data_IF_028655044637
#
_entry.id   IF_028655044637
#
_cell.length_a   1.000
_cell.length_b   1.000
_cell.length_c   1.000
_cell.angle_alpha   90.00
_cell.angle_beta   90.00
_cell.angle_gamma   90.00
#
_symmetry.space_group_name_H-M   'P 1'
#
loop_
_entity.id
_entity.type
_entity.pdbx_description
1 polymer ?
#
# COMPACT_ATOMS: atom_id res chain seq x y z
N UNK A 1 4.40 71.49 -25.02
CA UNK A 1 3.11 72.20 -25.04
C UNK A 1 2.07 71.87 -24.99
N UNK A 2 1.20 71.81 -23.54
CA UNK A 2 -0.61 72.06 -24.07
C UNK A 2 -1.02 72.18 -22.38
N UNK A 3 -0.86 73.52 -21.69
CA UNK A 3 -1.70 73.97 -20.60
C UNK A 3 -2.96 73.14 -20.10
N UNK A 4 -2.40 73.30 -18.80
CA UNK A 4 -3.97 71.89 -18.05
C UNK A 4 -4.68 73.90 -17.18
N UNK A 5 -5.31 73.70 -18.00
CA UNK A 5 -6.76 74.41 -17.80
C UNK A 5 -7.46 74.46 -16.43
N UNK A 6 -6.91 75.39 -15.74
CA UNK A 6 -7.71 76.19 -14.44
C UNK A 6 -9.36 75.26 -14.38
N UNK A 7 -9.47 74.87 -13.71
CA UNK A 7 -11.49 74.47 -13.74
C UNK A 7 -11.67 74.87 -12.21
N UNK A 8 -11.72 75.94 -12.22
CA UNK A 8 -13.08 76.42 -11.04
C UNK A 8 -14.15 75.77 -11.51
N UNK A 9 -14.24 74.90 -10.24
CA UNK A 9 -15.74 74.50 -10.38
C UNK A 9 -16.58 74.91 -9.01
N UNK A 10 -17.57 75.89 -9.85
CA UNK A 10 -18.39 76.44 -8.72
C UNK A 10 -19.12 75.28 -8.34
N UNK A 11 -20.03 76.24 -7.34
CA UNK A 11 -20.81 75.25 -6.08
C UNK A 11 -22.04 75.91 -6.66
N UNK A 12 -22.47 75.13 -7.73
CA UNK A 12 -24.01 75.26 -8.04
C UNK A 12 -25.14 73.68 -8.52
N UNK A 13 -24.36 72.82 -7.53
CA UNK A 13 -25.26 71.61 -6.87
C UNK A 13 -25.21 71.02 -5.52
N UNK A 14 -24.89 71.77 -4.85
CA UNK A 14 -25.24 70.74 -3.19
C UNK A 14 -26.36 71.56 -2.60
N UNK A 15 -27.00 70.58 -1.83
CA UNK A 15 -28.22 71.01 -0.28
C UNK A 15 -27.54 72.60 0.46
N UNK A 16 -28.07 73.25 0.20
CA UNK A 16 -27.61 74.49 1.47
C UNK A 16 -27.86 74.19 2.80
N UNK A 17 -28.30 73.06 2.87
CA UNK A 17 -28.40 72.91 4.68
C UNK A 17 -27.53 71.51 4.91
N UNK A 18 -27.07 71.47 6.17
CA UNK A 18 -25.89 70.85 6.55
C UNK A 18 -26.92 69.24 6.43
N UNK A 19 -25.89 68.20 6.18
CA UNK A 19 -25.98 66.81 5.78
C UNK A 19 -26.74 66.17 6.94
N UNK A 20 -26.00 66.32 8.17
CA UNK A 20 -25.78 65.99 9.27
C UNK A 20 -27.73 66.15 10.16
N UNK A 21 -28.06 67.78 10.54
CA UNK A 21 -28.87 68.25 10.98
C UNK A 21 -30.14 68.58 10.44
N UNK A 22 -29.98 69.07 8.85
CA UNK A 22 -30.83 69.67 7.97
C UNK A 22 -31.43 70.99 8.74
N UNK A 23 -30.96 71.77 9.49
CA UNK A 23 -31.51 72.95 10.15
C UNK A 23 -30.65 74.22 9.62
N UNK A 24 -29.31 73.77 10.08
CA UNK A 24 -28.29 74.96 9.59
C UNK A 24 -27.91 75.15 8.15
N UNK A 25 -27.02 76.18 7.81
CA UNK A 25 -26.16 76.51 6.57
C UNK A 25 -25.34 75.05 6.61
N UNK A 26 -24.99 74.93 5.38
CA UNK A 26 -23.54 74.28 5.27
C UNK A 26 -22.41 75.23 4.97
N UNK A 27 -21.25 74.90 6.13
CA UNK A 27 -19.78 75.86 5.52
C UNK A 27 -19.01 75.35 5.34
N UNK A 28 -18.82 73.72 5.35
CA UNK A 28 -17.52 72.92 4.99
C UNK A 28 -18.28 71.69 4.32
N UNK A 29 -17.21 71.04 3.25
CA UNK A 29 -17.77 69.95 2.42
C UNK A 29 -16.67 69.07 2.75
N UNK A 30 -17.37 67.88 3.19
CA UNK A 30 -16.23 66.82 3.39
C UNK A 30 -15.54 66.42 2.06
N UNK A 31 -14.70 66.11 1.95
CA UNK A 31 -13.75 65.70 0.71
C UNK A 31 -14.61 64.14 0.14
N UNK A 32 -14.54 63.26 1.38
CA UNK A 32 -15.38 61.74 0.66
C UNK A 32 -16.71 61.66 0.31
N UNK A 33 -17.34 62.53 1.22
CA UNK A 33 -18.75 62.05 0.88
C UNK A 33 -19.54 62.92 0.30
N UNK A 34 -18.53 64.31 -0.33
CA UNK A 34 -18.96 66.09 -0.68
C UNK A 34 -20.17 66.47 0.09
N UNK A 35 -20.79 65.45 1.36
CA UNK A 35 -22.02 66.40 1.84
C UNK A 35 -21.14 67.55 2.69
N UNK A 36 -22.29 68.51 2.44
CA UNK A 36 -21.72 69.91 3.35
C UNK A 36 -22.13 69.61 4.74
N UNK A 37 -21.40 70.50 6.00
CA UNK A 37 -21.98 70.41 7.31
C UNK A 37 -21.63 72.04 7.80
N UNK A 38 -22.67 71.73 8.92
CA UNK A 38 -22.26 73.23 9.57
C UNK A 38 -21.21 72.90 10.06
N UNK A 39 -20.81 73.93 11.34
CA UNK A 39 -19.99 74.18 12.34
C UNK A 39 -20.28 73.12 13.33
N UNK A 40 -21.34 72.97 13.87
CA UNK A 40 -21.61 72.10 14.53
C UNK A 40 -21.87 70.90 14.40
N UNK A 41 -21.79 70.35 13.12
CA UNK A 41 -21.53 69.51 13.04
C UNK A 41 -20.39 68.81 12.43
N UNK A 42 -19.72 69.51 12.15
CA UNK A 42 -18.42 68.86 11.32
C UNK A 42 -17.60 68.73 12.65
N UNK A 43 -17.30 69.07 14.00
CA UNK A 43 -16.74 68.92 14.80
C UNK A 43 -15.19 69.52 14.66
N UNK A 44 -15.40 70.90 13.37
CA UNK A 44 -14.20 72.07 13.40
C UNK A 44 -14.59 73.13 14.07
N UNK A 45 -13.69 73.72 15.26
CA UNK A 45 -13.84 75.07 15.45
C UNK A 45 -14.03 75.93 14.55
N UNK A 46 -14.34 77.34 14.66
CA UNK A 46 -14.98 78.11 13.70
C UNK A 46 -13.45 78.67 12.98
N UNK A 47 -12.42 78.92 13.79
CA UNK A 47 -11.07 79.07 13.47
C UNK A 47 -10.55 78.39 12.38
N UNK A 48 -11.06 76.35 12.82
CA UNK A 48 -10.68 75.61 11.77
C UNK A 48 -11.38 75.79 10.26
N UNK A 49 -12.62 76.04 10.51
CA UNK A 49 -13.16 76.02 9.05
C UNK A 49 -12.79 77.57 8.40
N UNK A 50 -12.03 78.35 9.12
CA UNK A 50 -12.33 80.10 8.49
C UNK A 50 -10.79 79.49 7.65
N UNK A 51 -9.25 79.06 8.46
CA UNK A 51 -8.18 78.32 7.85
C UNK A 51 -8.18 76.93 6.90
N UNK A 52 -9.15 76.82 6.65
CA UNK A 52 -9.53 75.76 5.75
C UNK A 52 -10.35 76.33 4.33
N UNK A 53 -11.01 77.69 4.41
CA UNK A 53 -11.00 78.07 3.53
C UNK A 53 -10.22 79.22 2.90
N UNK A 54 -9.54 79.72 4.11
CA UNK A 54 -8.31 80.70 3.62
C UNK A 54 -6.88 80.09 3.31
N UNK A 55 -6.53 79.17 3.51
CA UNK A 55 -5.41 78.28 2.76
C UNK A 55 -6.04 77.79 1.29
N UNK A 56 -4.53 78.50 0.76
CA UNK A 56 -4.16 77.63 -0.92
C UNK A 56 -3.42 75.90 -1.18
N UNK A 57 -3.81 75.56 0.53
CA UNK A 57 -3.30 74.13 0.18
C UNK A 57 -4.40 73.68 0.51
N UNK A 58 -4.77 72.58 0.07
CA UNK A 58 -5.81 71.24 -0.23
C UNK A 58 -5.61 70.55 1.13
N UNK A 59 -5.84 71.37 2.11
CA UNK A 59 -6.29 70.71 3.48
C UNK A 59 -7.82 69.70 3.41
N UNK A 60 -7.15 68.41 3.29
CA UNK A 60 -8.62 67.84 3.00
C UNK A 60 -8.91 67.44 4.42
N UNK A 61 -10.23 67.25 4.50
CA UNK A 61 -11.46 67.29 5.41
C UNK A 61 -12.11 65.91 5.30
N UNK A 62 -12.64 65.04 6.24
CA UNK A 62 -13.07 63.96 6.21
C UNK A 62 -13.63 64.12 7.41
N UNK A 63 -15.82 63.89 6.98
CA UNK A 63 -16.63 64.02 8.33
C UNK A 63 -17.03 62.86 9.42
N UNK A 64 -17.09 62.80 10.54
CA UNK A 64 -17.38 62.04 10.83
C UNK A 64 -18.16 60.77 10.55
N UNK A 65 -19.33 60.87 9.96
CA UNK A 65 -19.80 59.83 8.94
C UNK A 65 -19.01 58.81 8.38
N UNK A 66 -18.00 59.59 7.62
CA UNK A 66 -16.63 59.22 6.87
C UNK A 66 -15.82 58.08 8.02
N UNK A 67 -15.71 58.88 8.58
CA UNK A 67 -14.32 58.76 10.11
C UNK A 67 -14.80 57.19 10.35
N UNK A 68 -16.09 57.17 10.93
CA UNK A 68 -16.69 56.16 11.24
C UNK A 68 -17.04 54.81 10.23
N UNK A 69 -16.67 55.06 9.56
CA UNK A 69 -17.04 53.38 8.48
C UNK A 69 -15.65 52.90 8.68
N UNK A 70 -15.94 51.32 9.04
CA UNK A 70 -14.37 51.34 9.20
C UNK A 70 -13.92 51.21 7.85
N UNK A 71 -12.69 51.42 8.12
CA UNK A 71 -11.61 51.81 7.06
C UNK A 71 -11.27 50.51 6.81
N UNK A 72 -11.97 49.85 5.34
CA UNK A 72 -11.56 48.48 5.32
C UNK A 72 -10.21 48.67 4.36
N UNK A 73 -9.51 48.23 4.97
CA UNK A 73 -8.16 48.06 4.61
C UNK A 73 -8.27 47.75 3.44
N UNK A 74 -8.06 48.68 1.97
CA UNK A 74 -7.50 48.31 1.04
C UNK A 74 -6.61 47.19 0.60
N UNK A 75 -6.91 46.34 1.42
CA UNK A 75 -6.18 44.76 0.62
C UNK A 75 -6.66 44.91 -0.48
N UNK A 76 -5.40 45.68 -1.38
CA UNK A 76 -5.51 45.25 -2.58
C UNK A 76 -5.30 44.35 -2.93
N UNK A 77 -5.81 42.82 -2.65
CA UNK A 77 -5.81 41.81 -3.17
C UNK A 77 -6.04 41.64 -4.09
N UNK A 78 -5.08 42.13 -5.20
CA UNK A 78 -5.24 41.57 -7.11
C UNK A 78 -6.27 40.61 -6.59
N UNK A 79 -7.35 39.96 -7.59
CA UNK A 79 -8.51 38.95 -7.85
C UNK A 79 -7.99 37.88 -8.09
N UNK A 80 -6.73 38.36 -8.78
CA UNK A 80 -5.47 36.95 -9.37
C UNK A 80 -4.97 36.29 -8.21
N UNK A 81 -4.74 37.29 -7.24
CA UNK A 81 -4.06 36.73 -5.81
C UNK A 81 -5.05 35.75 -4.76
N UNK A 82 -6.21 36.30 -4.68
CA UNK A 82 -7.34 35.66 -4.04
C UNK A 82 -7.38 34.44 -5.03
N UNK A 83 -7.82 34.40 -6.43
CA UNK A 83 -8.10 33.28 -6.94
C UNK A 83 -6.96 32.50 -6.19
N UNK A 84 -5.82 32.88 -6.49
CA UNK A 84 -4.94 31.95 -6.32
C UNK A 84 -4.45 30.88 -4.92
N UNK A 85 -4.67 31.94 -4.17
CA UNK A 85 -5.00 31.37 -2.66
C UNK A 85 -6.18 30.06 -2.85
N UNK A 86 -7.04 30.26 -3.02
CA UNK A 86 -8.40 29.82 -3.11
C UNK A 86 -7.94 28.48 -3.69
N UNK A 87 -7.07 28.59 -4.84
CA UNK A 87 -6.53 27.08 -5.68
C UNK A 87 -5.62 26.70 -4.59
N UNK A 88 -5.03 27.19 -3.84
CA UNK A 88 -3.77 26.67 -3.15
C UNK A 88 -4.60 26.18 -2.35
N UNK A 89 -5.41 26.02 -1.77
CA UNK A 89 -6.51 25.69 -0.60
C UNK A 89 -7.03 24.67 -1.01
N UNK A 90 -7.34 24.55 -1.83
CA UNK A 90 -8.03 23.29 -2.75
C UNK A 90 -6.88 22.51 -3.28
N UNK A 91 -6.04 22.47 -3.51
CA UNK A 91 -4.82 21.74 -3.46
C UNK A 91 -4.41 20.93 -2.73
N UNK A 92 -4.08 21.63 -1.56
CA UNK A 92 -4.00 21.43 0.01
C UNK A 92 -4.82 20.31 0.57
N UNK A 93 -6.14 20.85 0.61
CA UNK A 93 -7.25 20.21 0.88
C UNK A 93 -7.13 18.42 0.22
N UNK A 94 -7.07 18.58 -1.50
CA UNK A 94 -6.85 17.65 -1.93
C UNK A 94 -5.83 16.87 -1.95
N UNK A 95 -4.64 17.11 -0.99
CA UNK A 95 -3.27 16.37 -0.97
C UNK A 95 -3.67 15.60 0.43
N UNK A 96 -4.53 16.78 1.16
CA UNK A 96 -4.75 15.98 2.37
C UNK A 96 -5.54 14.43 2.19
N UNK A 97 -6.68 14.47 1.40
CA UNK A 97 -7.29 13.60 1.44
C UNK A 97 -6.98 12.41 0.84
N UNK A 98 -5.99 12.77 -0.23
CA UNK A 98 -5.14 11.88 -0.70
C UNK A 98 -3.83 11.21 0.00
N UNK A 99 -3.49 11.53 0.91
CA UNK A 99 -3.18 11.24 2.23
C UNK A 99 -3.82 10.10 2.71
N UNK A 100 -4.50 10.70 3.29
CA UNK A 100 -5.44 10.07 4.18
C UNK A 100 -6.02 8.29 3.77
N UNK A 101 -6.55 8.78 1.64
CA UNK A 101 -6.57 7.92 1.29
C UNK A 101 -5.44 6.67 1.02
N UNK A 102 -4.37 6.88 0.84
CA UNK A 102 -3.14 6.45 0.97
C UNK A 102 -2.75 5.66 2.50
N UNK A 103 -2.69 6.47 3.37
CA UNK A 103 -2.58 5.82 4.76
C UNK A 103 -3.14 4.98 5.33
N UNK A 104 -4.68 5.01 4.61
CA UNK A 104 -5.78 4.42 4.70
C UNK A 104 -5.33 2.67 4.42
N UNK A 105 -5.49 2.72 2.72
CA UNK A 105 -4.46 1.67 1.94
C UNK A 105 -3.37 1.43 2.70
N UNK A 106 -2.80 1.55 2.95
CA UNK A 106 -0.84 1.58 3.38
C UNK A 106 -1.32 0.47 4.86
N UNK A 107 -2.26 0.88 5.55
CA UNK A 107 -2.86 0.48 6.88
C UNK A 107 -3.75 -0.97 6.55
N UNK A 108 -4.42 -1.25 5.37
CA UNK A 108 -5.28 -2.28 4.66
C UNK A 108 -4.24 -3.17 4.28
N UNK A 109 -3.63 -2.26 3.53
CA UNK A 109 -1.80 -3.70 3.05
C UNK A 109 -1.01 -3.97 3.86
N UNK A 110 -1.17 -3.48 5.20
CA UNK A 110 0.35 -3.93 5.81
C UNK A 110 -0.56 -5.42 6.14
N UNK A 111 -1.95 -5.65 6.50
CA UNK A 111 -2.71 -6.98 6.88
C UNK A 111 -1.85 -8.26 5.69
N UNK A 112 -1.33 -7.81 4.87
CA UNK A 112 0.04 -9.06 4.23
C UNK A 112 1.20 -8.69 4.07
N UNK A 113 1.47 -7.94 4.72
CA UNK A 113 3.28 -8.17 5.14
C UNK A 113 3.84 -7.77 6.56
N UNK A 114 3.00 -7.53 7.65
CA UNK A 114 3.61 -7.89 8.54
C UNK A 114 3.06 -8.44 9.69
N UNK A 115 3.18 -10.26 9.27
CA UNK A 115 3.11 -11.34 10.01
C UNK A 115 3.87 -12.19 9.72
N UNK A 116 5.11 -12.33 9.23
CA UNK A 116 5.85 -12.85 8.87
C UNK A 116 6.17 -13.75 10.19
N UNK A 117 6.17 -14.90 11.17
CA UNK A 117 6.27 -15.14 12.18
C UNK A 117 7.92 -16.02 11.65
N UNK A 118 8.19 -14.72 12.02
CA UNK A 118 9.60 -14.94 11.92
C UNK A 118 10.90 -16.38 12.54
N UNK A 119 10.60 -16.39 13.93
CA UNK A 119 10.16 -17.75 14.23
C UNK A 119 9.92 -18.88 13.65
N UNK A 120 8.39 -18.83 12.83
CA UNK A 120 7.96 -20.21 12.49
C UNK A 120 9.10 -20.30 11.03
N UNK A 121 9.45 -19.39 10.52
CA UNK A 121 10.70 -18.93 9.23
C UNK A 121 12.08 -20.25 9.62
N UNK A 122 12.19 -19.58 10.92
CA UNK A 122 13.32 -20.15 11.24
C UNK A 122 13.10 -21.95 11.82
N UNK A 123 11.89 -22.16 12.22
CA UNK A 123 11.82 -23.23 12.66
C UNK A 123 11.81 -24.13 11.65
N UNK A 124 10.93 -23.74 10.22
CA UNK A 124 10.66 -24.56 8.91
C UNK A 124 12.03 -24.73 8.78
N UNK A 125 13.27 -23.87 8.54
CA UNK A 125 14.45 -24.31 7.70
C UNK A 125 14.84 -25.26 8.59
N UNK A 126 15.16 -24.95 10.00
CA UNK A 126 15.67 -25.81 10.57
C UNK A 126 15.24 -27.42 10.88
N UNK A 127 13.59 -27.45 10.53
CA UNK A 127 13.06 -28.99 10.08
C UNK A 127 13.53 -29.29 9.02
N UNK A 128 13.52 -28.32 7.79
CA UNK A 128 14.24 -29.27 6.70
C UNK A 128 15.22 -29.47 6.61
N UNK A 129 16.15 -28.64 7.06
CA UNK A 129 17.54 -29.56 7.19
C UNK A 129 17.80 -30.73 8.30
N UNK A 130 17.24 -31.02 9.02
CA UNK A 130 17.02 -32.17 10.14
C UNK A 130 16.23 -33.29 9.65
N UNK A 131 15.46 -33.00 8.75
CA UNK A 131 14.44 -34.00 7.46
C UNK A 131 15.15 -34.61 6.72
N UNK A 132 16.03 -33.29 5.65
CA UNK A 132 16.63 -33.42 4.58
C UNK A 132 17.81 -35.04 4.32
N UNK A 133 18.18 -35.54 5.67
CA UNK A 133 18.91 -36.76 5.67
C UNK A 133 17.83 -37.93 6.07
N UNK A 134 16.20 -37.84 5.65
CA UNK A 134 15.64 -38.56 6.02
C UNK A 134 14.97 -39.25 4.68
N UNK A 135 14.51 -40.36 4.46
CA UNK A 135 13.61 -40.98 4.03
C UNK A 135 12.22 -41.65 4.42
N UNK A 136 11.17 -41.40 3.90
CA UNK A 136 9.72 -42.00 4.22
C UNK A 136 9.54 -43.47 3.45
N UNK A 137 9.86 -44.77 4.23
CA UNK A 137 9.12 -45.49 3.30
C UNK A 137 8.10 -46.41 3.64
N UNK A 138 7.27 -46.47 2.68
CA UNK A 138 5.76 -47.24 2.99
C UNK A 138 5.45 -48.68 2.54
N UNK A 139 4.39 -49.21 2.79
CA UNK A 139 4.36 -50.60 2.83
C UNK A 139 5.24 -51.96 3.10
N UNK A 140 5.95 -51.77 4.15
CA UNK A 140 7.08 -52.34 4.71
C UNK A 140 6.14 -53.43 5.72
N UNK A 141 6.09 -54.84 5.33
CA UNK A 141 5.47 -55.42 6.52
C UNK A 141 6.25 -55.05 7.84
N UNK A 142 5.08 -54.99 8.82
CA UNK A 142 5.30 -55.33 10.19
C UNK A 142 5.86 -56.71 11.10
N UNK A 143 6.48 -56.32 11.50
CA UNK A 143 6.83 -57.64 12.78
C UNK A 143 6.18 -58.31 14.06
N UNK A 144 5.83 -59.23 13.81
CA UNK A 144 4.61 -59.95 14.65
C UNK A 144 5.62 -60.15 16.03
N UNK A 145 7.03 -59.84 16.61
CA UNK A 145 7.70 -60.31 17.80
C UNK A 145 7.09 -58.89 18.80
N UNK A 146 7.61 -59.78 19.82
CA UNK A 146 6.96 -59.08 21.00
C UNK A 146 8.22 -58.08 21.38
N UNK A 147 9.56 -58.34 21.29
CA UNK A 147 10.61 -57.73 21.64
C UNK A 147 10.80 -56.70 20.50
N UNK A 148 11.24 -55.39 21.21
CA UNK A 148 11.39 -53.93 20.27
C UNK A 148 12.75 -54.34 19.58
N UNK A 149 14.06 -54.78 20.14
CA UNK A 149 14.96 -55.19 19.40
C UNK A 149 14.91 -55.79 18.26
N UNK A 150 14.03 -56.99 17.73
CA UNK A 150 14.07 -57.56 16.87
C UNK A 150 13.30 -56.96 16.25
N UNK A 151 11.94 -56.24 16.78
CA UNK A 151 11.21 -55.11 15.23
C UNK A 151 12.18 -54.28 14.80
N UNK A 152 13.13 -54.02 15.19
CA UNK A 152 13.98 -52.72 14.66
C UNK A 152 14.60 -53.27 13.84
N UNK A 153 15.11 -54.53 14.14
CA UNK A 153 16.49 -55.47 13.36
C UNK A 153 15.71 -56.04 12.16
N UNK A 154 14.56 -56.25 12.11
CA UNK A 154 13.68 -56.67 11.39
C UNK A 154 13.24 -55.60 10.16
N UNK A 155 12.82 -54.44 10.92
CA UNK A 155 12.75 -53.63 9.65
C UNK A 155 13.46 -52.94 9.11
N UNK A 156 15.01 -53.27 9.90
CA UNK A 156 16.52 -52.79 9.50
C UNK A 156 16.75 -53.82 8.34
N UNK A 157 16.48 -54.76 8.38
CA UNK A 157 16.97 -56.10 7.50
C UNK A 157 16.08 -55.41 6.05
N UNK A 158 14.86 -55.41 6.70
CA UNK A 158 13.97 -54.91 4.87
C UNK A 158 13.82 -53.77 4.48
N UNK A 159 14.52 -52.37 4.87
CA UNK A 159 14.79 -51.76 4.18
C UNK A 159 16.31 -51.99 3.50
N UNK A 160 17.01 -52.69 3.70
CA UNK A 160 18.15 -52.72 3.29
C UNK A 160 17.97 -53.98 2.47
N UNK A 161 17.13 -55.09 2.18
CA UNK A 161 16.53 -55.48 0.97
C UNK A 161 15.79 -54.82 -0.38
N UNK A 162 14.94 -53.81 0.54
CA UNK A 162 14.29 -52.68 -0.39
C UNK A 162 15.32 -51.82 -1.31
N UNK A 163 16.22 -51.33 -0.30
CA UNK A 163 17.17 -50.48 -0.73
C UNK A 163 18.88 -50.92 -0.82
N UNK A 164 19.58 -51.86 -1.34
CA UNK A 164 20.54 -52.57 -0.99
C UNK A 164 22.07 -51.24 -1.04
N UNK A 165 21.82 -49.97 -1.39
CA UNK A 165 22.66 -48.84 -1.32
C UNK A 165 23.12 -48.14 0.21
N UNK A 166 21.93 -49.13 1.44
CA UNK A 166 21.76 -48.41 2.31
C UNK A 166 22.46 -49.99 3.67
N UNK A 167 22.78 -50.62 2.96
CA UNK A 167 23.47 -51.93 3.60
C UNK A 167 24.66 -51.76 4.44
N UNK A 168 25.63 -51.00 3.92
CA UNK A 168 26.71 -50.34 4.32
C UNK A 168 26.55 -49.22 5.32
N UNK A 169 25.05 -48.37 5.51
CA UNK A 169 25.09 -47.78 6.44
C UNK A 169 24.74 -48.37 8.03
N UNK A 170 25.11 -47.57 9.03
CA UNK A 170 24.42 -47.97 10.13
C UNK A 170 23.31 -46.89 10.46
N UNK A 171 21.85 -47.18 9.60
CA UNK A 171 20.94 -46.43 9.45
C UNK A 171 20.19 -46.42 10.82
N UNK A 172 19.40 -45.67 10.87
CA UNK A 172 17.97 -44.96 12.16
C UNK A 172 16.88 -45.54 11.57
N UNK A 173 15.88 -46.76 12.05
CA UNK A 173 15.28 -46.85 11.17
C UNK A 173 13.94 -46.67 12.66
N UNK A 174 12.55 -46.14 11.87
CA UNK A 174 11.37 -45.48 13.42
C UNK A 174 10.30 -45.64 12.77
N UNK A 175 9.44 -46.53 12.80
CA UNK A 175 8.24 -46.18 12.52
C UNK A 175 6.90 -45.38 12.88
N UNK A 176 6.26 -44.77 11.58
CA UNK A 176 5.91 -43.68 12.17
C UNK A 176 3.71 -43.66 12.46
N UNK A 177 3.78 -43.33 13.21
CA UNK A 177 2.02 -43.13 13.65
C UNK A 177 1.95 -44.63 15.08
N UNK A 178 0.53 -44.75 15.14
CA UNK A 178 0.01 -45.61 16.39
C UNK A 178 -0.03 -47.03 15.38
N UNK A 179 0.20 -48.45 16.11
CA UNK A 179 0.06 -49.06 15.25
C UNK A 179 -1.51 -49.67 15.24
N UNK A 180 -1.71 -50.30 13.61
CA UNK A 180 -3.31 -50.65 13.47
C UNK A 180 -3.21 -51.65 13.06
N UNK A 181 -3.54 -52.73 13.08
CA UNK A 181 -4.01 -54.11 12.23
C UNK A 181 -4.75 -53.31 10.44
N UNK A 182 -5.51 -52.82 10.55
CA UNK A 182 -5.76 -52.44 8.79
C UNK A 182 -4.39 -51.81 8.26
N UNK A 183 -3.31 -51.64 8.37
CA UNK A 183 -2.89 -50.94 7.83
C UNK A 183 -1.03 -50.48 8.21
N UNK A 184 -0.10 -51.13 6.89
CA UNK A 184 0.90 -51.13 7.45
C UNK A 184 1.79 -49.48 7.72
N UNK A 185 2.21 -49.49 8.78
CA UNK A 185 2.95 -48.19 9.36
C UNK A 185 3.71 -47.90 8.23
N UNK A 186 4.45 -46.37 8.19
CA UNK A 186 5.50 -46.02 6.95
C UNK A 186 7.04 -46.14 7.91
N UNK A 187 7.94 -46.58 8.02
CA UNK A 187 9.20 -46.41 8.29
C UNK A 187 9.79 -44.84 8.02
N UNK A 188 10.44 -44.18 8.65
CA UNK A 188 11.20 -43.22 8.42
C UNK A 188 12.72 -43.55 8.83
N UNK A 189 13.63 -43.48 8.12
CA UNK A 189 15.03 -43.74 7.90
C UNK A 189 15.74 -42.97 7.61
N UNK A 190 16.59 -42.58 8.84
CA UNK A 190 17.53 -41.66 8.76
C UNK A 190 19.02 -42.15 8.81
N UNK A 191 19.22 -41.59 7.82
CA UNK A 191 20.85 -41.51 6.65
C UNK A 191 22.02 -40.94 7.59
N UNK A 192 23.03 -41.23 7.04
CA UNK A 192 24.00 -40.53 7.86
C UNK A 192 24.32 -38.81 7.23
N UNK A 193 23.73 -38.82 5.90
CA UNK A 193 24.23 -37.52 4.71
C UNK A 193 22.73 -37.10 3.89
N UNK A 194 22.57 -35.97 3.66
CA UNK A 194 21.62 -35.26 3.20
C UNK A 194 21.69 -36.02 1.36
N UNK A 195 23.20 -36.10 0.97
CA UNK A 195 23.37 -36.74 -0.19
C UNK A 195 22.69 -37.76 -0.48
N UNK A 196 23.44 -38.80 0.46
CA UNK A 196 22.77 -40.21 -0.22
C UNK A 196 20.95 -40.03 -0.14
N UNK A 197 20.49 -39.59 0.79
CA UNK A 197 19.27 -39.19 0.48
C UNK A 197 18.55 -39.09 -0.67
N UNK A 198 18.83 -38.00 -1.39
CA UNK A 198 19.13 -37.72 -2.27
C UNK A 198 19.70 -38.69 -3.70
N UNK A 199 20.56 -38.96 -3.25
CA UNK A 199 20.48 -40.30 -4.37
C UNK A 199 19.93 -41.45 -4.29
N UNK A 200 19.28 -42.01 -3.36
CA UNK A 200 18.12 -42.80 -2.95
C UNK A 200 17.06 -42.36 -3.73
N UNK A 201 17.22 -41.16 -3.62
CA UNK A 201 15.45 -40.81 -3.65
C UNK A 201 15.45 -40.77 -5.41
N UNK A 202 16.62 -40.13 -5.90
CA UNK A 202 16.66 -39.72 -7.73
C UNK A 202 16.48 -41.12 -8.29
N UNK A 203 17.21 -42.51 -7.53
CA UNK A 203 17.17 -44.05 -7.93
C UNK A 203 15.79 -44.48 -7.73
N UNK A 204 14.86 -44.05 -6.82
CA UNK A 204 13.57 -44.70 -6.40
C UNK A 204 12.75 -43.18 -7.37
N UNK A 205 13.04 -42.66 -8.03
CA UNK A 205 12.01 -42.25 -9.05
C UNK A 205 11.05 -42.95 -9.73
N UNK A 206 10.12 -42.89 -9.87
CA UNK A 206 8.39 -43.68 -10.03
C UNK A 206 8.40 -44.59 -9.30
N UNK A 207 9.00 -45.22 -7.97
CA UNK A 207 8.76 -46.15 -6.96
C UNK A 207 7.66 -45.02 -6.17
N UNK A 208 6.16 -45.97 -6.20
CA UNK A 208 5.41 -45.01 -5.15
C UNK A 208 5.64 -45.19 -3.16
N UNK A 209 6.46 -46.14 -3.27
CA UNK A 209 6.68 -46.59 -1.64
C UNK A 209 7.99 -45.74 -1.00
N UNK A 210 8.73 -45.02 -2.07
CA UNK A 210 10.13 -44.12 -0.72
C UNK A 210 9.71 -43.16 -1.87
N UNK A 211 9.56 -42.09 -0.51
CA UNK A 211 9.57 -40.47 -0.53
C UNK A 211 10.60 -39.38 0.20
N UNK A 212 10.24 -38.59 -0.27
CA UNK A 212 10.67 -37.22 0.73
C UNK A 212 10.32 -37.51 2.13
N UNK A 213 11.25 -37.40 3.54
CA UNK A 213 10.69 -36.77 4.76
C UNK A 213 10.36 -35.37 4.72
N UNK A 214 8.76 -35.05 4.78
CA UNK A 214 8.78 -33.80 4.63
C UNK A 214 7.73 -33.16 5.58
N UNK A 215 8.20 -31.34 5.41
CA UNK A 215 7.81 -30.89 7.40
C UNK A 215 6.33 -30.26 7.23
N UNK A 216 5.41 -30.09 8.14
CA UNK A 216 3.94 -29.96 8.20
C UNK A 216 3.45 -29.02 7.00
N UNK A 217 4.54 -27.75 6.84
CA UNK A 217 4.46 -27.05 6.20
C UNK A 217 4.66 -27.52 4.72
N UNK A 218 5.54 -28.07 4.27
CA UNK A 218 5.35 -28.69 2.71
C UNK A 218 4.75 -29.76 2.14
N UNK A 219 3.85 -30.30 3.37
CA UNK A 219 3.01 -31.39 3.63
C UNK A 219 1.74 -31.28 2.74
N UNK A 220 1.20 -29.51 3.83
CA UNK A 220 -0.26 -28.88 3.44
C UNK A 220 0.23 -28.43 2.23
N UNK A 221 1.03 -27.93 1.72
CA UNK A 221 1.35 -27.19 0.43
C UNK A 221 1.02 -28.17 -0.58
N UNK A 222 1.86 -29.13 -0.53
CA UNK A 222 1.88 -30.32 -1.66
C UNK A 222 0.21 -30.97 -1.83
N UNK A 223 -0.68 -31.12 -0.45
CA UNK A 223 -1.47 -31.51 -0.62
C UNK A 223 -3.11 -30.43 -1.25
N UNK A 224 -2.79 -29.09 -0.74
CA UNK A 224 -3.46 -27.70 -1.85
C UNK A 224 -3.15 -28.19 -3.10
N UNK A 225 -1.87 -28.37 -3.58
CA UNK A 225 -1.68 -28.35 -5.10
C UNK A 225 -2.29 -29.69 -5.48
N UNK A 226 -2.56 -31.26 -4.89
CA UNK A 226 -3.05 -32.18 -4.88
C UNK A 226 -4.14 -31.75 -5.57
N UNK A 227 -4.89 -31.43 -4.51
CA UNK A 227 -6.48 -30.64 -4.82
C UNK A 227 -6.94 -30.12 -5.74
N UNK A 228 -6.34 -29.09 -6.08
CA UNK A 228 -5.80 -27.64 -7.19
C UNK A 228 -5.30 -28.54 -8.50
N UNK A 229 -4.96 -29.58 -8.33
CA UNK A 229 -4.82 -30.28 -9.84
C UNK A 229 -5.71 -31.83 -10.34
N UNK A 230 -6.35 -31.88 -9.11
CA UNK A 230 -7.21 -32.74 -9.20
C UNK A 230 -8.51 -32.18 -9.50
N UNK A 231 -8.91 -31.38 -9.18
CA UNK A 231 -10.08 -30.28 -9.37
C UNK A 231 -9.91 -29.75 -11.35
N UNK A 232 -8.97 -29.67 -11.72
CA UNK A 232 -8.53 -29.49 -13.22
C UNK A 232 -8.35 -30.43 -13.95
N UNK A 233 -8.23 -31.91 -13.32
CA UNK A 233 -8.29 -33.03 -14.03
C UNK A 233 -9.76 -33.05 -14.02
N UNK A 234 -10.30 -33.31 -13.00
CA UNK A 234 -11.83 -33.80 -12.95
C UNK A 234 -12.71 -32.36 -13.87
N UNK A 235 -12.23 -31.09 -14.20
CA UNK A 235 -12.42 -30.27 -14.98
C UNK A 235 -12.69 -30.32 -16.36
N UNK A 236 -11.55 -31.63 -16.89
CA UNK A 236 -11.12 -31.77 -18.31
C UNK A 236 -10.06 -31.10 -18.56
N UNK A 237 -9.48 -30.72 -17.88
CA UNK A 237 -7.64 -29.76 -17.99
C UNK A 237 -6.90 -30.33 -17.96
N UNK A 238 -6.30 -31.81 -18.85
CA UNK A 238 -5.15 -32.76 -18.22
C UNK A 238 -3.50 -31.76 -18.50
N UNK A 239 -3.80 -29.90 -18.66
CA UNK A 239 -2.52 -29.94 -19.63
C UNK A 239 -2.13 -29.12 -18.22
N UNK A 240 -2.13 -29.39 -16.84
CA UNK A 240 -1.45 -29.03 -15.56
C UNK A 240 -0.87 -30.06 -14.73
N UNK A 241 0.07 -29.72 -13.73
CA UNK A 241 1.56 -30.80 -13.23
C UNK A 241 1.72 -30.02 -12.20
N UNK A 242 2.28 -30.87 -11.50
CA UNK A 242 3.37 -29.77 -10.12
C UNK A 242 4.62 -30.53 -10.48
N UNK A 243 5.13 -29.48 -10.60
CA UNK A 243 6.82 -29.03 -11.08
C UNK A 243 7.42 -28.64 -9.81
N UNK A 244 8.67 -28.84 -9.72
CA UNK A 244 9.06 -28.20 -8.32
C UNK A 244 10.16 -26.77 -9.46
N UNK A 245 9.84 -26.18 -8.90
CA UNK A 245 10.56 -24.72 -9.59
C UNK A 245 11.43 -23.89 -8.57
N UNK A 246 12.51 -23.89 -8.83
CA UNK A 246 13.89 -23.38 -7.61
C UNK A 246 13.47 -24.03 -6.22
N UNK A 247 13.04 -25.28 -6.69
CA UNK A 247 13.00 -26.33 -5.00
C UNK A 247 11.74 -26.22 -4.33
N UNK A 248 10.77 -25.24 -4.70
CA UNK A 248 9.39 -24.70 -4.26
C UNK A 248 8.68 -26.16 -5.32
N UNK A 249 7.32 -26.16 -4.94
CA UNK A 249 6.43 -27.24 -5.88
C UNK A 249 5.31 -26.44 -6.22
N UNK A 250 4.94 -26.21 -7.47
CA UNK A 250 3.99 -25.17 -8.30
C UNK A 250 3.32 -26.03 -8.45
N UNK A 251 2.29 -25.40 -9.20
CA UNK A 251 1.03 -25.87 -10.29
C UNK A 251 1.99 -25.56 -11.97
N UNK A 252 2.24 -26.60 -12.78
CA UNK A 252 2.19 -26.14 -14.13
C UNK A 252 1.92 -26.39 -15.29
N UNK A 253 2.17 -25.70 -16.31
CA UNK A 253 1.06 -25.83 -17.29
C UNK A 253 1.82 -25.99 -18.42
N UNK A 254 1.41 -27.80 -18.71
CA UNK A 254 2.41 -28.70 -19.88
C UNK A 254 2.47 -27.82 -21.14
N UNK A 255 3.41 -27.05 -21.60
CA UNK A 255 3.57 -25.99 -23.31
C UNK A 255 3.59 -27.12 -24.04
N UNK A 256 2.47 -28.04 -24.88
CA UNK A 256 2.85 -28.93 -25.58
C UNK A 256 4.38 -28.01 -26.75
N UNK A 257 5.40 -28.52 -27.29
CA UNK A 257 6.00 -28.04 -28.00
C UNK A 257 5.66 -27.75 -29.30
N UNK A 258 5.15 -26.80 -29.58
CA UNK A 258 4.81 -26.65 -31.31
C UNK A 258 5.80 -26.98 -32.27
N UNK A 259 5.17 -27.98 -32.98
CA UNK A 259 5.97 -28.65 -34.07
C UNK A 259 6.82 -27.86 -34.80
N UNK A 260 8.10 -27.94 -35.21
CA UNK A 260 8.81 -27.40 -35.83
C UNK A 260 8.25 -26.89 -37.20
N UNK A 261 7.77 -25.86 -38.03
CA UNK A 261 7.05 -25.47 -39.24
C UNK A 261 8.55 -25.58 -40.14
N UNK A 262 9.01 -26.87 -40.46
CA UNK A 262 10.24 -27.16 -41.22
C UNK A 262 9.69 -27.96 -42.58
N UNK A 263 9.07 -27.31 -43.91
CA UNK A 263 8.77 -27.79 -44.91
C UNK A 263 8.28 -26.82 -46.01
N UNK A 264 9.18 -25.80 -46.65
CA UNK A 264 8.91 -25.15 -47.85
C UNK A 264 10.31 -24.69 -48.51
N UNK A 265 11.27 -24.96 -48.77
CA UNK A 265 12.03 -24.17 -50.15
C UNK A 265 12.46 -25.42 -50.84
N UNK A 266 11.56 -25.20 -51.92
CA UNK A 266 11.69 -25.65 -53.06
C UNK A 266 13.02 -25.91 -53.89
N UNK A 267 13.30 -26.79 -54.02
CA UNK A 267 13.91 -27.52 -55.21
C UNK A 267 13.59 -26.55 -56.55
N UNK A 268 14.41 -25.59 -56.86
CA UNK A 268 14.63 -25.44 -58.60
C UNK A 268 16.13 -25.93 -58.66
#
# INVERSE_FOLDING_TARGET
>A
MKSVSNMNKSMDGKSKNCFVCTKHLSEIICDFCYNGLCAQCSDLSASEITNMKRTKRKLKYECNVCAAKPKQTETSQDPAIVQLINDLKDHIKRLETKLDDNIAKMNSDKSHTSNLDIDAVINEIEERRTRAKNIIVFEVAESTNQDSKERIEHDRQKICEMIPDVQSENIQVRRLGKPNSNSKRPIRVTLKSEFKAREILKKSKGKRNIKNDLTPLQRSKLKELQEKLKDKTDSGDFGWTIKYVRGQPQLWKIIEPQSAHNSSMVKK
#
